data_IF_396877328146
#
_entry.id   IF_396877328146
#
_cell.length_a   1.000
_cell.length_b   1.000
_cell.length_c   1.000
_cell.angle_alpha   90.00
_cell.angle_beta   90.00
_cell.angle_gamma   90.00
#
_symmetry.space_group_name_H-M   'P 1'
#
loop_
_entity.id
_entity.type
_entity.pdbx_description
1 polymer ?
#
# COMPACT_ATOMS: atom_id res chain seq x y z
N UNK A 1 -1.04 4.45 7.17
CA UNK A 1 -0.79 3.65 6.31
C UNK A 1 -0.60 2.75 7.76
N UNK A 2 0.87 2.58 8.12
CA UNK A 2 1.10 1.84 9.20
C UNK A 2 0.29 1.34 10.07
N UNK A 3 -0.03 2.51 10.79
CA UNK A 3 -0.86 2.26 12.15
C UNK A 3 -2.59 1.28 11.86
N UNK A 4 -2.43 0.80 10.64
CA UNK A 4 -3.72 0.19 9.90
C UNK A 4 -3.10 -1.04 9.34
N UNK A 5 -2.10 -1.45 9.42
CA UNK A 5 -1.47 -3.29 9.42
C UNK A 5 -1.09 -3.06 7.89
N UNK A 6 -0.51 -1.83 7.12
CA UNK A 6 -0.01 -1.83 6.07
C UNK A 6 1.35 -1.40 5.90
N UNK A 7 2.51 -2.20 5.82
CA UNK A 7 4.32 -2.33 5.57
C UNK A 7 4.61 -1.15 4.56
N UNK A 8 5.43 -0.26 4.60
CA UNK A 8 5.82 0.34 3.57
C UNK A 8 6.86 -0.44 2.81
N UNK A 9 6.90 -0.07 1.30
CA UNK A 9 7.73 -0.93 0.81
C UNK A 9 8.64 0.22 -0.34
N UNK A 10 8.45 0.77 -0.89
CA UNK A 10 9.00 1.59 -1.75
C UNK A 10 8.72 2.89 -1.89
N UNK A 11 9.04 3.69 -2.41
CA UNK A 11 8.31 5.06 -2.24
C UNK A 11 7.14 5.17 -1.72
N UNK A 12 5.97 5.58 -2.45
CA UNK A 12 4.28 5.85 -1.99
C UNK A 12 3.64 4.51 -1.91
N UNK A 13 4.63 3.42 -1.83
CA UNK A 13 3.89 2.19 -2.10
C UNK A 13 3.57 1.30 -0.21
N UNK A 14 2.54 0.61 0.06
CA UNK A 14 2.43 0.07 1.19
C UNK A 14 1.82 -0.86 0.91
N UNK A 15 1.85 -2.23 1.39
CA UNK A 15 1.16 -3.65 1.21
C UNK A 15 1.12 -3.98 2.88
N UNK A 16 -0.07 -4.60 2.43
CA UNK A 16 -1.19 -5.20 3.70
C UNK A 16 -0.44 -7.02 3.43
N UNK A 17 -1.07 -7.25 4.70
CA UNK A 17 -0.90 -8.68 4.86
C UNK A 17 -2.17 -9.52 4.43
N UNK A 18 -1.68 -11.08 4.93
CA UNK A 18 -3.03 -11.81 4.89
C UNK A 18 -4.30 -10.74 5.44
N UNK A 19 -4.06 -10.44 7.10
CA UNK A 19 -5.16 -9.39 6.99
C UNK A 19 -6.53 -8.58 6.43
N UNK A 20 -5.43 -8.00 5.83
CA UNK A 20 -5.78 -6.88 4.65
C UNK A 20 -6.98 -8.01 3.85
N UNK A 21 -8.12 -6.76 3.28
CA UNK A 21 -8.91 -7.31 2.42
C UNK A 21 -8.87 -5.75 1.57
N UNK A 22 -9.71 -5.69 0.52
CA UNK A 22 -10.33 -4.76 -0.33
C UNK A 22 -10.90 -3.79 0.51
N UNK A 23 -12.05 -4.87 1.01
CA UNK A 23 -13.00 -3.35 2.51
C UNK A 23 -11.93 -3.00 3.43
N UNK A 24 -10.64 -3.34 4.30
CA UNK A 24 -10.46 -2.67 4.96
C UNK A 24 -9.12 -1.80 4.27
N UNK A 25 -8.95 -1.57 3.00
CA UNK A 25 -8.06 -1.09 2.15
C UNK A 25 -8.58 0.32 2.24
N UNK A 26 -9.93 -0.20 1.59
CA UNK A 26 -10.98 1.12 1.34
C UNK A 26 -11.19 2.05 2.78
N UNK A 27 -11.59 1.23 3.76
CA UNK A 27 -12.01 1.95 4.77
C UNK A 27 -10.68 2.73 5.50
N UNK A 28 -9.56 1.57 5.51
CA UNK A 28 -8.20 3.15 5.84
C UNK A 28 -7.82 4.04 5.47
N UNK A 29 -8.12 3.74 3.77
CA UNK A 29 -7.95 5.06 3.15
C UNK A 29 -9.33 6.15 3.41
N UNK A 30 -10.56 5.76 3.67
CA UNK A 30 -11.56 7.11 4.00
C UNK A 30 -11.13 7.38 5.76
N UNK A 31 -10.64 6.71 6.06
CA UNK A 31 -10.17 6.94 8.01
C UNK A 31 -9.18 8.15 7.75
N UNK A 32 -7.84 7.78 6.48
CA UNK A 32 -6.77 8.59 6.15
C UNK A 32 -7.22 10.15 5.68
N UNK A 33 -8.24 9.80 4.61
CA UNK A 33 -8.87 11.31 4.14
C UNK A 33 -9.36 12.12 5.07
N UNK A 34 -10.41 11.46 5.78
CA UNK A 34 -11.12 12.24 6.98
C UNK A 34 -10.44 12.77 8.30
N UNK A 35 -9.20 12.25 8.50
CA UNK A 35 -8.35 12.98 9.35
C UNK A 35 -6.93 13.66 9.22
N UNK A 36 -6.73 13.63 7.44
CA UNK A 36 -5.98 14.59 7.25
C UNK A 36 -6.71 15.35 5.58
N UNK A 37 -6.85 16.72 6.47
CA UNK A 37 -7.89 17.51 5.77
C UNK A 37 -7.54 17.71 4.45
N UNK A 38 -6.14 17.36 3.98
CA UNK A 38 -5.27 18.05 3.02
C UNK A 38 -5.62 16.64 1.39
N UNK A 39 -5.77 15.60 2.13
CA UNK A 39 -5.52 14.54 1.92
C UNK A 39 -6.31 14.36 0.14
N UNK A 40 -7.57 14.74 0.21
CA UNK A 40 -7.89 14.76 -1.15
C UNK A 40 -7.87 16.20 -2.45
N UNK A 41 -6.45 17.00 -1.71
CA UNK A 41 -6.11 18.32 -2.36
C UNK A 41 -4.58 17.78 -2.75
N UNK A 42 -3.98 16.90 -2.27
CA UNK A 42 -2.98 17.21 -2.31
C UNK A 42 -2.44 15.24 -3.13
N UNK A 43 -3.68 14.12 -2.95
CA UNK A 43 -3.58 13.42 -3.97
C UNK A 43 -4.05 13.26 -4.97
N UNK A 44 -3.07 13.15 -6.15
CA UNK A 44 -3.55 13.08 -7.34
C UNK A 44 -3.93 11.68 -8.01
N UNK A 45 -3.34 10.41 -7.57
CA UNK A 45 -4.14 9.33 -7.66
C UNK A 45 -3.53 8.28 -6.83
N UNK A 46 -4.45 7.48 -6.52
CA UNK A 46 -4.47 6.38 -5.59
C UNK A 46 -5.03 5.27 -5.60
N UNK A 47 -4.45 3.94 -5.87
CA UNK A 47 -5.00 3.09 -6.58
C UNK A 47 -4.42 1.55 -5.44
N UNK A 48 -5.24 0.45 -5.14
CA UNK A 48 -5.23 -0.77 -4.88
C UNK A 48 -5.42 -1.60 -5.78
N UNK A 49 -4.05 -2.19 -5.65
CA UNK A 49 -3.40 -3.36 -6.15
C UNK A 49 -4.12 -4.65 -5.30
N UNK A 50 -3.85 -5.95 -6.24
CA UNK A 50 -3.92 -7.06 -5.54
C UNK A 50 -2.82 -7.77 -6.03
N UNK A 51 -1.66 -8.24 -5.50
CA UNK A 51 -0.42 -8.95 -6.07
C UNK A 51 -1.02 -10.48 -5.25
N UNK A 52 -1.00 -11.06 -6.48
CA UNK A 52 -1.33 -12.88 -6.14
C UNK A 52 0.44 -13.31 -5.74
N UNK A 53 1.17 -12.92 -6.16
CA UNK A 53 2.58 -13.62 -6.34
C UNK A 53 3.76 -12.44 -6.04
N UNK A 54 4.94 -12.86 -5.42
CA UNK A 54 5.70 -12.14 -5.05
C UNK A 54 6.43 -11.11 -6.18
N UNK A 55 6.31 -9.80 -5.78
CA UNK A 55 6.47 -8.95 -6.29
C UNK A 55 7.93 -8.27 -6.44
N UNK A 56 8.53 -8.55 -5.69
CA UNK A 56 10.32 -8.34 -5.65
C UNK A 56 10.86 -9.44 -5.95
N UNK A 57 11.64 -9.13 -7.35
CA UNK A 57 12.37 -9.53 -8.41
C UNK A 57 13.86 -9.48 -8.20
N UNK A 58 14.01 -8.65 -6.87
CA UNK A 58 15.87 -8.00 -7.05
C UNK A 58 16.54 -9.29 -6.40
N UNK A 59 16.05 -10.17 -5.79
CA UNK A 59 16.57 -11.69 -5.00
C UNK A 59 17.14 -12.25 -6.24
N UNK A 60 16.34 -12.09 -7.69
CA UNK A 60 16.69 -13.03 -8.70
C UNK A 60 18.22 -12.52 -9.88
N UNK A 61 17.78 -11.21 -9.57
CA UNK A 61 19.30 -10.50 -10.24
C UNK A 61 20.72 -10.76 -8.83
N UNK A 62 20.03 -10.42 -7.83
CA UNK A 62 21.68 -11.04 -6.80
C UNK A 62 22.09 -12.19 -7.00
N UNK A 63 20.99 -12.85 -7.15
CA UNK A 63 21.67 -14.66 -7.65
C UNK A 63 22.25 -15.19 -8.86
N UNK A 64 22.10 -13.56 -10.30
CA UNK A 64 22.93 -14.53 -11.30
C UNK A 64 24.21 -13.13 -11.79
N UNK A 65 24.16 -12.11 -10.76
CA UNK A 65 25.14 -11.17 -10.61
C UNK A 65 26.16 -10.70 -9.44
#
# INVERSE_FOLDING_TARGET
MEQHGFKWQQGSVYFGDETINAVTCVATVQILAKQIPCFADCVKDVRMLKIEENNDLMPAIKIVL
#
